data_IF_001726494978
#
_entry.id   IF_001726494978
#
_cell.length_a   1.000
_cell.length_b   1.000
_cell.length_c   1.000
_cell.angle_alpha   90.00
_cell.angle_beta   90.00
_cell.angle_gamma   90.00
#
_symmetry.space_group_name_H-M   'P 1'
#
loop_
_entity.id
_entity.type
_entity.pdbx_description
1 polymer ?
#
# COMPACT_ATOMS: atom_id res chain seq x y z
N UNK A 1 -6.81 3.02 -5.33
CA UNK A 1 -7.74 3.17 -4.15
C UNK A 1 -6.81 3.06 -2.90
N UNK A 2 -6.25 3.86 -1.70
CA UNK A 2 -5.80 3.52 -0.66
C UNK A 2 -6.48 3.68 0.44
N UNK A 3 -6.14 2.65 1.43
CA UNK A 3 -6.97 2.39 2.29
C UNK A 3 -6.26 2.14 3.34
N UNK A 4 -6.22 2.29 4.78
CA UNK A 4 -5.95 1.98 6.15
C UNK A 4 -6.54 1.35 7.15
N UNK A 5 -5.95 0.30 7.40
CA UNK A 5 -6.54 -0.86 7.93
C UNK A 5 -5.91 -0.90 9.74
N UNK A 6 -7.00 -0.90 10.57
CA UNK A 6 -6.06 -0.86 11.76
C UNK A 6 -5.56 -1.80 12.56
N UNK A 7 -4.36 -1.83 13.51
CA UNK A 7 -3.74 -3.54 14.05
C UNK A 7 -4.36 -4.27 14.30
N UNK A 8 -5.81 -3.69 14.93
CA UNK A 8 -6.39 -4.76 15.99
C UNK A 8 -7.83 -5.64 14.91
N UNK A 9 -7.95 -5.53 13.27
CA UNK A 9 -8.40 -6.32 12.66
C UNK A 9 -7.50 -7.29 12.11
N UNK A 10 -7.93 -8.04 12.03
CA UNK A 10 -7.36 -10.17 11.44
C UNK A 10 -7.31 -9.70 10.14
N UNK A 11 -5.88 -10.10 10.75
CA UNK A 11 -4.74 -9.85 9.54
C UNK A 11 -4.98 -11.11 8.58
N UNK A 12 -5.05 -12.24 8.77
CA UNK A 12 -5.48 -13.24 8.14
C UNK A 12 -6.48 -13.22 7.19
N UNK A 13 -8.05 -13.15 8.17
CA UNK A 13 -9.01 -12.74 6.79
C UNK A 13 -8.93 -11.65 6.17
N UNK A 14 -8.47 -10.36 6.13
CA UNK A 14 -8.03 -9.50 5.18
C UNK A 14 -7.33 -9.82 4.10
N UNK A 15 -6.18 -10.90 4.50
CA UNK A 15 -4.88 -11.43 3.24
C UNK A 15 -6.33 -11.71 2.63
N UNK A 16 -6.81 -13.05 2.99
CA UNK A 16 -7.76 -13.58 2.71
C UNK A 16 -8.99 -13.44 1.58
N UNK A 17 -9.74 -12.18 2.39
CA UNK A 17 -10.24 -10.96 1.49
C UNK A 17 -9.75 -10.48 0.06
N UNK A 18 -8.58 -9.93 0.32
CA UNK A 18 -7.57 -9.61 -0.56
C UNK A 18 -7.39 -10.87 -1.74
N UNK A 19 -6.91 -11.80 -1.56
CA UNK A 19 -6.23 -12.90 -2.64
C UNK A 19 -7.63 -13.65 -3.51
N UNK A 20 -9.10 -13.07 -2.54
CA UNK A 20 -10.29 -13.60 -3.12
C UNK A 20 -10.88 -13.30 -4.63
N UNK A 21 -9.96 -11.52 -4.17
CA UNK A 21 -10.53 -10.21 -5.75
C UNK A 21 -9.21 -10.19 -6.19
N UNK A 22 -7.84 -10.57 -6.62
CA UNK A 22 -7.26 -10.65 -7.36
C UNK A 22 -5.82 -10.87 -7.23
N UNK A 23 -4.68 -10.71 -8.15
CA UNK A 23 -3.42 -11.11 -7.44
C UNK A 23 -3.16 -10.23 -6.22
N UNK A 24 -2.56 -10.49 -5.20
CA UNK A 24 -2.31 -9.65 -3.23
C UNK A 24 -0.86 -9.83 -3.86
N UNK A 25 0.11 -9.00 -3.69
CA UNK A 25 1.57 -8.39 -2.68
C UNK A 25 1.37 -7.93 -1.43
N UNK A 26 1.88 -8.48 -0.88
CA UNK A 26 1.99 -8.42 0.64
C UNK A 26 3.77 -8.34 1.10
N UNK A 27 3.59 -7.42 1.59
CA UNK A 27 5.15 -6.45 2.13
C UNK A 27 5.14 -6.39 3.39
N UNK A 28 6.03 -6.90 4.17
CA UNK A 28 5.45 -7.54 5.51
C UNK A 28 7.16 -6.52 5.88
N UNK A 29 6.91 -5.03 6.84
CA UNK A 29 8.10 -4.69 8.00
C UNK A 29 8.98 -3.94 7.03
N UNK A 30 9.96 -3.79 8.19
CA UNK A 30 11.49 -2.79 7.67
C UNK A 30 10.60 -2.12 8.92
N UNK A 31 11.77 -1.50 9.31
CA UNK A 31 12.51 -0.57 11.19
C UNK A 31 12.75 0.56 10.68
N UNK A 32 13.00 0.65 9.17
CA UNK A 32 13.50 1.99 8.49
C UNK A 32 13.33 1.96 7.40
N UNK A 33 13.30 3.24 6.82
CA UNK A 33 12.64 3.30 4.71
C UNK A 33 13.69 2.53 4.59
N UNK A 34 15.06 2.23 4.38
CA UNK A 34 16.18 1.10 3.88
C UNK A 34 15.47 0.23 4.02
N UNK A 35 15.13 -0.57 4.83
CA UNK A 35 14.36 -1.51 5.19
C UNK A 35 12.99 -2.32 4.60
N UNK A 36 12.34 -0.97 4.21
CA UNK A 36 11.06 -1.22 4.07
C UNK A 36 11.65 -0.89 2.34
N UNK A 37 12.02 -0.17 2.04
CA UNK A 37 12.37 -0.17 0.15
C UNK A 37 13.15 -1.52 0.00
N UNK A 38 13.70 -2.25 1.25
CA UNK A 38 14.29 -3.34 0.34
C UNK A 38 13.25 -4.35 0.62
N UNK A 39 12.46 -4.66 1.63
CA UNK A 39 11.37 -5.75 1.84
C UNK A 39 10.60 -5.20 0.49
N UNK A 40 10.30 -4.17 -0.48
CA UNK A 40 9.15 -3.81 -1.55
C UNK A 40 9.89 -4.57 -2.65
N UNK A 41 11.55 -4.30 -2.73
CA UNK A 41 12.26 -4.87 -3.94
C UNK A 41 12.10 -6.41 -3.84
N UNK A 42 12.26 -6.89 -2.62
CA UNK A 42 12.40 -8.75 -2.25
C UNK A 42 11.06 -9.37 -2.34
N UNK A 43 9.50 -8.73 -2.24
CA UNK A 43 8.90 -9.32 -2.15
C UNK A 43 8.45 -9.01 -4.02
N UNK A 44 8.41 -7.91 -4.33
CA UNK A 44 8.06 -7.76 -5.74
C UNK A 44 9.27 -8.18 -6.55
N UNK A 45 10.53 -8.64 -6.35
CA UNK A 45 11.42 -9.31 -7.24
C UNK A 45 11.99 -7.82 -8.51
N UNK A 46 11.90 -6.79 -7.77
CA UNK A 46 13.30 -5.46 -8.13
C UNK A 46 13.87 -5.56 -8.83
N UNK A 47 14.34 -5.24 -9.63
CA UNK A 47 15.41 -5.44 -10.58
C UNK A 47 16.89 -4.73 -9.31
N UNK A 48 18.16 -5.67 -9.51
CA UNK A 48 19.10 -5.42 -8.85
C UNK A 48 19.36 -3.84 -8.77
N UNK A 49 19.58 -3.73 -9.83
CA UNK A 49 19.77 -1.89 -9.83
C UNK A 49 18.57 -0.95 -9.25
N UNK A 50 18.01 -1.43 -8.76
CA UNK A 50 16.72 -0.80 -7.46
C UNK A 50 17.78 0.81 -6.77
N UNK A 51 17.13 1.61 -7.24
CA UNK A 51 17.16 2.96 -6.94
C UNK A 51 17.29 3.17 -5.06
N UNK A 52 16.58 2.18 -4.62
CA UNK A 52 16.71 2.44 -3.21
C UNK A 52 15.86 3.56 -2.48
N UNK A 53 15.06 4.59 -3.43
CA UNK A 53 14.46 5.56 -2.99
C UNK A 53 13.18 5.77 -3.45
N UNK A 54 12.11 6.94 -3.10
CA UNK A 54 10.93 6.89 -2.83
C UNK A 54 10.42 6.55 -4.92
N UNK A 55 11.06 7.45 -5.25
CA UNK A 55 10.84 7.83 -6.66
C UNK A 55 10.31 6.79 -7.48
N UNK A 56 11.98 6.12 -7.24
CA UNK A 56 12.57 4.38 -7.13
C UNK A 56 11.37 3.66 -7.39
N UNK A 57 10.77 3.18 -5.85
CA UNK A 57 9.70 2.84 -5.63
C UNK A 57 8.70 3.20 -6.36
N UNK A 58 8.10 4.41 -6.50
CA UNK A 58 6.91 4.58 -7.44
C UNK A 58 7.14 4.01 -8.54
N UNK A 59 8.47 4.57 -9.54
CA UNK A 59 8.23 3.58 -11.01
C UNK A 59 8.27 2.19 -11.04
N UNK A 60 8.45 1.33 -10.29
CA UNK A 60 8.82 0.01 -10.08
C UNK A 60 7.35 -0.30 -9.70
N UNK A 61 6.64 0.42 -8.90
CA UNK A 61 5.21 0.01 -7.86
C UNK A 61 4.58 0.07 -9.26
N UNK A 62 4.56 1.33 -10.07
CA UNK A 62 3.71 1.49 -11.53
C UNK A 62 3.89 0.25 -12.32
N UNK A 63 4.54 0.49 -12.90
CA UNK A 63 5.48 -0.80 -13.82
C UNK A 63 4.68 -2.00 -13.40
N UNK A 64 4.95 -2.77 -12.42
CA UNK A 64 4.87 -3.59 -11.58
C UNK A 64 2.91 -4.14 -11.59
N UNK A 65 2.42 -2.99 -11.14
CA UNK A 65 0.75 -3.26 -11.66
C UNK A 65 0.09 -2.77 -12.69
N UNK A 66 0.81 -2.05 -13.78
CA UNK A 66 0.45 -1.83 -15.08
C UNK A 66 0.64 -3.43 -15.99
N UNK A 67 2.09 -4.31 -15.41
CA UNK A 67 1.94 -5.42 -16.28
C UNK A 67 0.52 -6.34 -15.74
N UNK A 68 0.47 -6.22 -14.24
CA UNK A 68 -0.45 -7.24 -13.49
C UNK A 68 -1.90 -6.87 -13.98
N UNK A 69 -2.05 -5.86 -14.02
CA UNK A 69 -3.62 -5.26 -14.14
C UNK A 69 -3.86 -5.19 -15.98
N UNK A 70 -2.89 -5.27 -16.99
CA UNK A 70 -2.75 -5.68 -18.17
C UNK A 70 -3.79 -6.55 -18.52
N UNK A 71 -4.04 -7.82 -18.11
CA UNK A 71 -4.77 -8.86 -17.94
C UNK A 71 -6.07 -8.63 -17.51
N UNK A 72 -6.45 -7.55 -17.10
CA UNK A 72 -8.11 -7.22 -16.60
C UNK A 72 -8.63 -7.89 -15.00
N UNK A 73 -7.43 -8.57 -14.34
CA UNK A 73 -7.62 -8.74 -12.85
C UNK A 73 -7.50 -7.29 -12.13
N UNK A 74 -7.96 -7.24 -10.89
CA UNK A 74 -7.72 -6.13 -10.30
C UNK A 74 -6.42 -6.88 -9.55
N UNK A 75 -5.12 -5.79 -8.99
CA UNK A 75 -4.03 -5.93 -8.63
C UNK A 75 -4.54 -5.62 -6.80
N UNK A 76 -3.76 -6.05 -5.80
CA UNK A 76 -3.78 -5.51 -4.59
C UNK A 76 -2.41 -5.36 -3.98
N UNK A 77 -2.10 -4.38 -3.13
CA UNK A 77 -0.90 -4.31 -2.54
C UNK A 77 -1.52 -4.27 -1.24
N UNK A 78 -0.95 -5.08 -0.31
CA UNK A 78 -1.15 -4.86 1.31
C UNK A 78 0.43 -4.81 2.25
N UNK A 79 0.67 -3.40 2.64
CA UNK A 79 1.88 -3.05 2.99
C UNK A 79 1.45 -3.07 4.82
N UNK A 80 2.76 -4.04 5.15
CA UNK A 80 2.40 -4.17 6.94
C UNK A 80 3.53 -3.08 7.59
N UNK A 81 3.50 -1.95 8.06
CA UNK A 81 4.44 -1.33 8.45
C UNK A 81 5.25 -2.07 9.78
N UNK A 82 6.76 -1.66 9.53
CA UNK A 82 6.98 -2.17 11.32
C UNK A 82 6.95 -1.27 12.07
N UNK A 83 6.60 -1.81 13.41
CA UNK A 83 6.26 -0.88 14.99
C UNK A 83 7.25 0.05 15.00
N UNK A 84 8.55 -0.59 14.56
CA UNK A 84 10.04 0.94 14.94
C UNK A 84 9.57 2.07 13.74
N UNK A 85 9.06 1.53 12.36
CA UNK A 85 9.22 2.45 11.73
C UNK A 85 8.45 3.43 11.89
N UNK A 86 6.75 3.29 12.19
CA UNK A 86 5.56 4.24 12.63
C UNK A 86 6.12 4.85 14.14
N UNK A 87 6.78 4.42 14.74
CA UNK A 87 7.02 5.19 16.19
C UNK A 87 8.33 5.60 16.18
N UNK A 88 9.55 5.35 15.14
CA UNK A 88 10.83 6.17 15.65
C UNK A 88 10.91 7.36 14.61
N UNK A 89 9.69 6.75 13.12
CA UNK A 89 10.40 7.57 12.25
C UNK A 89 9.25 7.91 11.58
N UNK A 90 8.10 8.23 11.58
CA UNK A 90 6.81 8.60 11.27
C UNK A 90 7.01 9.49 9.72
N UNK A 91 8.12 10.40 9.58
CA UNK A 91 8.11 11.05 8.05
C UNK A 91 8.80 10.50 7.55
N UNK A 92 9.93 9.42 7.64
CA UNK A 92 9.63 8.41 6.75
C UNK A 92 8.14 7.16 6.32
N UNK A 93 7.76 6.92 7.06
CA UNK A 93 6.46 6.21 6.95
C UNK A 93 5.41 7.29 6.21
N UNK A 94 5.20 8.04 6.39
CA UNK A 94 4.24 9.08 5.55
C UNK A 94 4.87 9.48 4.01
N UNK A 95 6.10 9.13 3.64
CA UNK A 95 6.89 9.26 2.66
C UNK A 95 6.58 7.89 1.86
N UNK A 96 6.89 6.85 2.39
CA UNK A 96 5.88 5.50 1.72
C UNK A 96 4.96 5.59 1.29
N UNK A 97 3.81 6.30 2.41
CA UNK A 97 2.42 6.38 2.67
C UNK A 97 2.02 6.86 0.89
N UNK A 98 2.92 8.30 0.89
CA UNK A 98 2.82 9.26 -0.20
C UNK A 98 2.80 8.44 -1.81
N UNK A 99 3.61 7.72 -1.92
CA UNK A 99 4.10 7.02 -2.82
C UNK A 99 3.12 5.89 -3.00
N UNK A 100 2.61 5.25 -1.76
CA UNK A 100 1.89 3.84 -2.13
C UNK A 100 0.40 4.40 -2.91
N UNK A 101 -0.09 5.63 -2.00
CA UNK A 101 -1.29 6.56 -2.61
C UNK A 101 -1.27 7.22 -4.17
N UNK A 102 -0.02 7.70 -4.36
CA UNK A 102 -0.42 8.17 -6.46
C UNK A 102 -0.07 6.63 -7.00
N UNK A 103 0.33 5.73 -6.34
CA UNK A 103 0.81 4.43 -7.32
C UNK A 103 -1.11 3.65 -7.09
N UNK A 104 -2.11 4.39 -6.36
CA UNK A 104 -3.29 3.61 -6.23
C UNK A 104 -4.14 4.82 -7.01
N UNK A 105 -3.88 5.61 -6.81
CA UNK A 105 -4.96 6.89 -7.28
C UNK A 105 -4.25 7.32 -8.88
N UNK A 106 -3.18 6.86 -9.80
CA UNK A 106 -2.89 6.35 -10.85
C UNK A 106 -4.11 5.94 -12.05
N UNK A 107 -4.77 6.81 -12.57
CA UNK A 107 -5.60 6.84 -13.51
C UNK A 107 -5.42 6.40 -14.82
N UNK A 108 -5.18 4.75 -15.39
CA UNK A 108 -4.75 4.44 -16.43
C UNK A 108 -6.33 4.35 -17.47
N UNK A 109 -6.32 5.39 -18.01
CA UNK A 109 -7.66 5.55 -18.70
C UNK A 109 -7.62 4.40 -19.99
N UNK A 110 -6.96 2.98 -19.84
CA UNK A 110 -6.98 2.12 -21.41
C UNK A 110 -8.44 0.78 -20.69
N UNK A 111 -9.09 0.42 -21.63
CA UNK A 111 -10.44 0.18 -21.54
C UNK A 111 -10.19 -1.83 -21.29
N UNK A 112 -10.53 -2.31 -20.59
CA UNK A 112 -10.33 -3.95 -20.00
C UNK A 112 -9.77 -4.11 -19.21
N UNK A 113 -9.03 -3.11 -18.56
CA UNK A 113 -7.93 -3.08 -17.51
C UNK A 113 -8.19 -2.92 -15.97
N UNK A 114 -7.31 -3.97 -15.13
CA UNK A 114 -7.96 -3.81 -13.89
C UNK A 114 -7.84 -2.76 -13.15
N UNK A 115 -8.55 -2.95 -11.84
CA UNK A 115 -8.22 -1.63 -11.22
C UNK A 115 -6.61 -1.85 -10.24
N UNK A 116 -6.79 -0.86 -9.06
CA UNK A 116 -5.45 -0.95 -8.02
C UNK A 116 -5.57 -0.57 -6.83
N UNK A 117 -5.60 -1.33 -5.99
CA UNK A 117 -6.22 -1.31 -4.51
C UNK A 117 -4.63 -1.62 -3.65
N UNK A 118 -4.51 -0.48 -2.70
CA UNK A 118 -3.24 -0.86 -1.77
C UNK A 118 -3.99 0.17 -0.35
N UNK A 119 -3.77 -1.01 0.73
CA UNK A 119 -4.54 -1.22 1.79
C UNK A 119 -3.16 -1.13 2.16
N UNK A 120 -2.62 -0.16 3.56
CA UNK A 120 -1.98 -0.37 4.74
C UNK A 120 -2.54 -0.52 6.17
N UNK A 121 -2.00 -1.93 6.42
CA UNK A 121 -2.11 -2.58 7.92
C UNK A 121 -1.37 -0.90 9.12
N UNK A 122 -2.37 -0.32 9.30
CA UNK A 122 -1.58 0.87 10.03
C UNK A 122 -2.33 1.91 10.51
N UNK A 123 -2.12 2.98 11.17
CA UNK A 123 -2.50 4.24 11.13
C UNK A 123 -2.29 5.01 9.74
N UNK A 124 -3.77 5.82 9.50
CA UNK A 124 -3.23 6.83 8.39
C UNK A 124 -2.21 8.38 9.09
N UNK A 125 -1.51 8.73 8.33
CA UNK A 125 -0.15 9.39 8.81
C UNK A 125 -0.90 10.94 8.66
N UNK A 126 -1.98 11.18 8.09
CA UNK A 126 -2.28 12.06 8.10
C UNK A 126 -3.24 12.91 8.95
N UNK A 127 -3.61 11.98 9.92
CA UNK A 127 -4.74 11.95 11.57
C UNK A 127 -5.82 12.14 11.11
N UNK A 128 -6.55 11.89 10.19
CA UNK A 128 -8.21 11.96 9.70
C UNK A 128 -8.13 10.22 10.14
N UNK A 129 -8.62 10.66 11.61
CA UNK A 129 -9.76 9.22 12.20
C UNK A 129 -10.87 9.11 11.07
N UNK A 130 -11.24 8.36 11.02
CA UNK A 130 -12.53 7.90 9.57
C UNK A 130 -13.70 8.30 10.29
N UNK A 131 -14.26 9.41 9.89
CA UNK A 131 -15.73 9.90 10.32
C UNK A 131 -16.17 9.50 10.62
N UNK A 132 -16.43 9.27 11.77
CA UNK A 132 -17.66 8.19 12.83
C UNK A 132 -19.17 9.03 12.08
N UNK A 133 -20.05 8.08 10.99
CA UNK A 133 -20.86 8.23 10.39
C UNK A 133 -22.21 8.58 11.69
N UNK A 134 -22.21 8.29 13.16
CA UNK A 134 -22.78 8.30 13.90
C UNK A 134 -22.79 9.72 15.04
N UNK A 135 -22.33 11.03 14.07
CA UNK A 135 -22.31 12.12 15.32
C UNK A 135 -23.94 12.57 14.95
N UNK A 136 -24.73 11.75 15.20
CA UNK A 136 -26.23 12.87 15.37
C UNK A 136 -26.25 14.03 16.02
N UNK A 137 -26.75 15.09 15.38
CA UNK A 137 -26.61 16.57 15.85
C UNK A 137 -27.86 16.49 17.01
N UNK A 138 -27.43 17.11 18.39
CA UNK A 138 -28.84 16.84 19.25
C UNK A 138 -28.96 18.41 19.18
N UNK A 139 -31.11 18.34 18.37
CA UNK A 139 -31.52 19.28 18.42
C UNK A 139 -31.36 20.18 19.28
#
# INVERSE_FOLDING_TARGET
>A
MLTFVSRDEDLDDLIADLEAHGPCDIVAGGRTKERALERFAETLRFPDWFGHNLDALYELLDEHAYAVTGSGADWHLLWIPGRRLLRDRPGDYAGIVAVLRDVAELLVDEPGRGARSVVVYGPDPSGATPTDPDQEDPQ
#
